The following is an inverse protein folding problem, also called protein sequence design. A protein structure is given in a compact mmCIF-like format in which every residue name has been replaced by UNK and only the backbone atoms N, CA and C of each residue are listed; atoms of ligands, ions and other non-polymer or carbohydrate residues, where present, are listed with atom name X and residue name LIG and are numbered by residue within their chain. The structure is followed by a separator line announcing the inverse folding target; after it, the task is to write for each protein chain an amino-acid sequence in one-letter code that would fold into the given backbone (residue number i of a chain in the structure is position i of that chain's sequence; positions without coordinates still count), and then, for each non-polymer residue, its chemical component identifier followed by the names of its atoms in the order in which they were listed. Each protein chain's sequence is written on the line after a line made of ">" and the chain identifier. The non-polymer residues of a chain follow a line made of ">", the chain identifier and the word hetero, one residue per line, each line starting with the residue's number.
data_IF_404651232616
#
_entry.id   IF_404651232616
#
_cell.length_a   1.000
_cell.length_b   1.000
_cell.length_c   1.000
_cell.angle_alpha   90.00
_cell.angle_beta   90.00
_cell.angle_gamma   90.00
#
_symmetry.space_group_name_H-M   'P 1'
#
loop_
_entity.id
_entity.type
_entity.pdbx_description
1 polymer ?
#
# COMPACT_ATOMS: atom_id res chain seq x y z
N UNK A 1 -40.78 1.74 13.26
CA UNK A 1 -39.13 1.31 12.56
C UNK A 1 -39.17 2.00 11.68
N UNK A 2 -38.10 2.94 11.66
CA UNK A 2 -37.85 4.10 11.09
C UNK A 2 -36.97 3.49 9.77
N UNK A 3 -36.98 3.70 8.43
CA UNK A 3 -36.19 3.17 7.46
C UNK A 3 -34.93 3.75 7.94
N UNK A 4 -33.82 3.25 7.30
CA UNK A 4 -32.49 3.17 7.25
C UNK A 4 -32.16 4.55 6.50
N UNK A 5 -31.34 5.16 6.64
CA UNK A 5 -30.96 6.24 6.11
C UNK A 5 -29.42 5.97 5.26
N UNK A 6 -29.78 5.92 3.88
CA UNK A 6 -28.46 5.70 2.59
C UNK A 6 -27.33 6.75 2.02
N UNK A 7 -26.63 7.02 2.52
CA UNK A 7 -25.43 7.86 1.81
C UNK A 7 -24.28 6.70 1.03
N UNK A 8 -24.74 6.56 -0.13
CA UNK A 8 -23.79 5.25 -0.33
C UNK A 8 -23.39 6.15 -1.99
N UNK A 9 -22.17 5.75 -2.04
CA UNK A 9 -21.45 6.38 -3.65
C UNK A 9 -21.51 5.35 -4.35
N UNK A 10 -21.79 3.89 -4.12
CA UNK A 10 -21.54 2.68 -5.08
C UNK A 10 -23.16 2.15 -4.75
N UNK A 11 -24.27 2.62 -4.89
CA UNK A 11 -25.24 1.95 -4.63
C UNK A 11 -26.02 0.57 -5.53
N UNK A 12 -24.95 -0.17 -5.66
CA UNK A 12 -24.98 -1.10 -6.31
C UNK A 12 -26.36 -1.84 -6.30
N UNK A 13 -27.00 -2.69 -6.60
CA UNK A 13 -27.87 -3.96 -6.32
C UNK A 13 -28.09 -4.85 -5.28
N UNK A 14 -26.62 -5.66 -5.32
CA UNK A 14 -26.38 -6.57 -4.32
C UNK A 14 -26.12 -5.85 -2.52
N UNK A 15 -25.46 -4.54 -2.96
CA UNK A 15 -25.37 -3.99 -1.35
C UNK A 15 -26.56 -3.46 -1.16
N UNK A 16 -27.67 -2.73 -1.95
CA UNK A 16 -28.82 -2.39 -1.09
C UNK A 16 -29.95 -3.36 -0.68
N UNK A 17 -29.56 -4.36 -1.20
CA UNK A 17 -30.28 -5.67 -1.12
C UNK A 17 -30.03 -6.16 0.16
N UNK A 18 -29.09 -5.74 0.75
CA UNK A 18 -28.42 -6.11 2.12
C UNK A 18 -29.88 -5.64 3.63
N UNK A 19 -29.64 -6.47 4.65
CA UNK A 19 -30.95 -6.22 5.57
C UNK A 19 -29.94 -4.91 6.60
N UNK A 20 -30.92 -3.99 5.99
CA UNK A 20 -30.25 -2.95 6.66
C UNK A 20 -30.94 -2.15 7.48
N UNK A 21 -31.93 -3.22 7.79
CA UNK A 21 -33.30 -2.11 8.93
C UNK A 21 -33.21 -3.47 10.34
N UNK A 22 -32.09 -4.13 10.22
CA UNK A 22 -31.66 -5.06 11.24
C UNK A 22 -30.25 -4.30 11.87
N UNK A 23 -29.94 -4.92 13.20
CA UNK A 23 -28.53 -4.39 13.30
C UNK A 23 -27.40 -5.94 13.07
N UNK A 24 -26.06 -5.23 12.79
CA UNK A 24 -25.20 -6.14 12.20
C UNK A 24 -25.06 -7.59 12.73
N UNK A 25 -24.86 -7.52 13.99
CA UNK A 25 -24.95 -9.10 15.06
C UNK A 25 -25.46 -10.09 14.20
N UNK A 26 -26.85 -9.60 13.74
CA UNK A 26 -28.18 -10.53 13.09
C UNK A 26 -27.54 -10.72 11.94
N UNK A 27 -26.88 -10.58 11.29
CA UNK A 27 -26.29 -10.69 9.72
C UNK A 27 -25.95 -12.17 9.50
N UNK A 28 -26.77 -12.93 9.10
CA UNK A 28 -26.48 -14.61 9.01
C UNK A 28 -26.14 -14.98 7.76
N UNK A 29 -25.54 -15.91 7.60
CA UNK A 29 -25.23 -17.17 6.15
C UNK A 29 -26.76 -17.57 6.44
N UNK A 30 -27.26 -18.05 5.23
CA UNK A 30 -27.16 -18.10 3.57
C UNK A 30 -27.89 -16.73 3.19
N UNK A 31 -28.42 -15.91 3.85
CA UNK A 31 -29.40 -15.21 3.93
C UNK A 31 -28.47 -13.54 3.32
N UNK A 32 -27.39 -13.62 4.08
CA UNK A 32 -26.29 -12.82 4.09
C UNK A 32 -24.82 -13.20 3.33
N UNK A 33 -24.20 -12.72 1.94
CA UNK A 33 -23.40 -13.44 2.00
C UNK A 33 -21.81 -12.91 2.71
N UNK A 34 -21.79 -13.89 3.72
CA UNK A 34 -20.42 -13.29 4.68
C UNK A 34 -19.49 -14.13 4.37
N UNK A 35 -18.40 -13.34 4.37
CA UNK A 35 -17.22 -13.95 4.51
C UNK A 35 -16.70 -13.97 5.34
N UNK A 36 -16.15 -15.41 6.12
CA UNK A 36 -14.90 -15.45 6.87
C UNK A 36 -13.70 -14.86 6.86
N UNK A 37 -13.26 -13.52 7.62
CA UNK A 37 -11.75 -12.82 7.27
C UNK A 37 -11.46 -13.15 8.62
N UNK A 38 -9.95 -14.05 8.84
CA UNK A 38 -9.61 -13.52 9.93
C UNK A 38 -9.21 -12.26 10.20
N UNK A 39 -9.65 -11.18 10.91
CA UNK A 39 -9.46 -10.16 11.20
C UNK A 39 -8.61 -9.94 12.62
N UNK A 40 -8.23 -9.11 13.08
CA UNK A 40 -7.07 -8.77 14.23
C UNK A 40 -8.33 -8.52 14.97
N UNK A 41 -8.53 -7.75 16.59
CA UNK A 41 -9.69 -7.55 17.33
C UNK A 41 -9.52 -6.36 16.81
N UNK A 42 -10.99 -6.05 16.72
CA UNK A 42 -11.47 -4.32 16.32
C UNK A 42 -12.69 -4.15 17.92
N UNK A 43 -12.47 -2.91 17.91
CA UNK A 43 -13.42 -2.49 18.81
C UNK A 43 -15.07 -2.76 18.75
N UNK A 44 -15.46 -2.51 17.13
CA UNK A 44 -16.46 -2.36 16.79
C UNK A 44 -16.88 -3.92 16.11
N UNK A 45 -18.03 -3.94 15.90
CA UNK A 45 -18.36 -5.59 15.34
C UNK A 45 -18.33 -5.31 13.93
N UNK A 46 -17.49 -6.24 12.76
CA UNK A 46 -16.97 -5.73 11.61
C UNK A 46 -17.59 -6.91 10.92
N UNK A 47 -18.57 -7.24 10.01
CA UNK A 47 -18.26 -8.03 9.01
C UNK A 47 -18.07 -8.22 7.43
N UNK A 48 -17.60 -8.73 6.92
CA UNK A 48 -17.52 -9.16 5.32
C UNK A 48 -18.35 -9.40 4.40
N UNK A 49 -18.97 -8.67 3.28
CA UNK A 49 -20.18 -9.26 2.73
C UNK A 49 -19.59 -9.15 1.11
N UNK A 50 -19.93 -10.08 0.47
CA UNK A 50 -20.00 -10.05 -1.07
C UNK A 50 -20.94 -9.66 -1.92
N UNK A 51 -20.55 -8.55 -2.35
CA UNK A 51 -21.92 -8.25 -3.17
C UNK A 51 -21.40 -7.53 -4.48
N UNK A 52 -22.16 -7.94 -5.64
CA UNK A 52 -22.29 -7.53 -6.68
C UNK A 52 -20.46 -7.45 -7.52
N UNK A 53 -19.86 -8.90 -6.68
CA UNK A 53 -18.55 -9.27 -7.30
C UNK A 53 -17.25 -8.55 -6.43
N UNK A 54 -18.01 -7.82 -5.44
CA UNK A 54 -16.81 -7.03 -4.78
C UNK A 54 -17.18 -7.05 -3.41
N UNK A 55 -15.95 -7.13 -2.60
CA UNK A 55 -15.60 -7.55 -1.10
C UNK A 55 -15.86 -5.82 -0.48
N UNK A 56 -16.82 -5.99 0.55
CA UNK A 56 -16.79 -4.84 1.81
C UNK A 56 -16.46 -5.69 2.63
N UNK A 57 -16.02 -4.44 3.21
CA UNK A 57 -16.16 -4.38 5.15
C UNK A 57 -17.54 -3.54 5.55
N UNK A 58 -18.28 -3.91 6.30
CA UNK A 58 -19.49 -3.30 7.56
C UNK A 58 -18.94 -3.63 8.71
N UNK A 59 -18.50 -2.50 9.29
CA UNK A 59 -18.93 -1.42 10.39
C UNK A 59 -19.91 -1.45 11.32
N UNK A 60 -20.26 -1.71 12.16
CA UNK A 60 -21.27 -1.22 13.07
C UNK A 60 -20.31 -0.55 14.27
N UNK A 61 -21.05 1.04 14.98
CA UNK A 61 -20.59 1.73 14.96
C UNK A 61 -21.49 2.78 15.59
N UNK A 62 -21.32 3.29 17.02
CA UNK A 62 -21.91 4.77 17.32
C UNK A 62 -22.00 5.71 15.99
N UNK A 63 -23.60 6.49 15.79
CA UNK A 63 -23.82 7.37 14.78
C UNK A 63 -22.98 8.18 14.48
N UNK A 64 -22.35 8.89 15.43
CA UNK A 64 -21.23 10.25 15.76
C UNK A 64 -20.03 9.63 15.37
N UNK A 65 -19.42 8.43 15.35
CA UNK A 65 -18.08 7.93 15.31
C UNK A 65 -18.38 7.55 13.93
N UNK A 66 -18.64 7.19 13.54
CA UNK A 66 -19.21 5.99 12.39
C UNK A 66 -19.18 7.59 11.06
N UNK A 67 -19.99 8.23 11.44
CA UNK A 67 -20.23 9.90 10.58
C UNK A 67 -18.61 10.42 10.82
N UNK A 68 -17.98 10.67 11.80
CA UNK A 68 -16.62 11.48 11.45
C UNK A 68 -15.34 10.40 10.64
N UNK A 69 -15.49 9.14 11.12
CA UNK A 69 -14.72 8.38 10.18
C UNK A 69 -14.85 8.07 8.90
N UNK A 70 -16.23 8.31 8.43
CA UNK A 70 -16.41 8.37 6.90
C UNK A 70 -15.85 9.24 6.76
N UNK A 71 -15.94 10.81 7.15
CA UNK A 71 -15.76 12.07 6.36
C UNK A 71 -14.10 12.25 6.44
N UNK A 72 -13.50 11.46 7.36
CA UNK A 72 -12.17 11.65 7.40
C UNK A 72 -11.56 10.89 6.35
N UNK A 73 -12.20 9.54 5.89
CA UNK A 73 -11.76 8.08 4.90
C UNK A 73 -11.93 8.85 3.51
N UNK A 74 -12.97 10.04 3.70
CA UNK A 74 -13.22 10.53 2.45
C UNK A 74 -12.64 11.41 1.97
N UNK A 75 -11.95 12.24 2.86
CA UNK A 75 -11.18 13.58 2.47
C UNK A 75 -9.64 12.49 2.45
N UNK A 76 -9.28 11.96 3.47
CA UNK A 76 -8.20 10.99 2.53
C UNK A 76 -7.78 10.33 1.32
N UNK A 77 -9.03 9.49 0.72
CA UNK A 77 -9.40 9.25 -0.45
C UNK A 77 -9.00 10.62 -1.39
N UNK A 78 -9.78 11.96 -1.35
CA UNK A 78 -9.52 13.11 -2.16
C UNK A 78 -7.94 13.61 -2.11
N UNK A 79 -7.24 13.11 -1.13
CA UNK A 79 -5.90 13.73 -0.78
C UNK A 79 -4.80 12.51 -1.60
N UNK A 80 -5.64 11.59 -2.07
CA UNK A 80 -4.95 10.38 -2.55
C UNK A 80 -3.95 9.10 -1.53
N UNK A 81 -4.35 9.81 -0.59
CA UNK A 81 -3.99 8.74 0.54
C UNK A 81 -4.14 7.35 0.52
N UNK A 82 -3.09 7.02 1.35
CA UNK A 82 -3.18 5.46 1.35
C UNK A 82 -3.89 5.04 2.45
N UNK A 83 -5.10 5.02 2.40
CA UNK A 83 -6.03 4.36 3.40
C UNK A 83 -7.32 3.59 2.36
N UNK A 84 -7.82 2.89 3.27
CA UNK A 84 -9.36 2.15 3.18
C UNK A 84 -10.31 3.38 2.34
N UNK A 85 -10.41 2.70 1.06
CA UNK A 85 -11.83 3.63 0.65
C UNK A 85 -13.22 3.54 0.91
N UNK A 86 -13.92 4.36 1.52
CA UNK A 86 -14.92 4.85 2.10
C UNK A 86 -16.33 4.50 1.09
N UNK A 87 -17.51 3.65 0.90
CA UNK A 87 -18.26 3.15 -0.16
C UNK A 87 -19.54 3.84 0.66
N UNK A 88 -19.61 4.01 1.55
CA UNK A 88 -20.97 4.58 2.27
C UNK A 88 -21.03 4.75 3.72
N UNK A 89 -21.82 4.98 4.04
CA UNK A 89 -22.47 4.94 5.29
C UNK A 89 -24.18 4.58 5.74
N UNK A 90 -25.07 3.92 6.21
CA UNK A 90 -26.11 3.71 6.67
C UNK A 90 -26.14 3.60 7.75
N UNK A 91 -27.33 5.13 7.99
CA UNK A 91 -27.43 5.00 9.68
C UNK A 91 -28.91 4.55 10.05
N UNK A 92 -28.86 3.69 11.21
CA UNK A 92 -30.04 2.86 11.79
C UNK A 92 -30.28 3.67 12.84
N UNK A 93 -31.63 4.85 12.92
CA UNK A 93 -32.10 5.50 13.60
C UNK A 93 -32.80 5.03 14.94
N UNK A 94 -33.04 3.60 14.92
CA UNK A 94 -33.96 3.02 15.39
C UNK A 94 -33.38 2.21 16.45
N UNK A 95 -31.68 1.86 16.34
CA UNK A 95 -30.63 1.24 17.14
C UNK A 95 -29.83 2.30 17.64
N UNK A 96 -29.67 3.34 16.91
CA UNK A 96 -28.73 4.86 17.40
C UNK A 96 -27.25 4.74 17.08
N UNK A 97 -27.35 3.72 15.80
CA UNK A 97 -26.05 3.42 15.35
C UNK A 97 -26.11 3.54 14.01
N UNK A 98 -24.61 3.25 13.04
CA UNK A 98 -24.47 3.23 11.74
C UNK A 98 -23.71 2.47 11.30
N UNK A 99 -23.82 1.92 9.93
CA UNK A 99 -23.09 0.80 9.81
C UNK A 99 -22.04 1.58 8.42
N UNK A 100 -20.75 1.55 9.05
CA UNK A 100 -19.65 2.18 7.72
C UNK A 100 -19.55 1.40 6.37
N UNK A 101 -19.12 1.43 5.59
CA UNK A 101 -19.09 0.68 4.07
C UNK A 101 -17.65 0.89 4.03
N UNK A 102 -16.79 0.21 3.55
CA UNK A 102 -15.49 0.19 3.41
C UNK A 102 -15.29 -0.70 2.30
N UNK A 103 -14.95 -0.55 1.13
CA UNK A 103 -13.95 -0.91 0.13
C UNK A 103 -13.15 -2.31 0.29
N UNK A 104 -13.34 -3.74 0.43
CA UNK A 104 -12.39 -4.50 1.09
C UNK A 104 -10.77 -4.15 -0.14
N UNK A 105 -9.36 -4.23 1.04
CA UNK A 105 -8.65 -4.00 0.27
C UNK A 105 -7.78 -5.54 -0.55
N UNK A 106 -8.61 -5.74 -1.23
CA UNK A 106 -8.05 -7.14 -1.77
C UNK A 106 -6.04 -7.61 -2.18
N UNK A 107 -6.05 -8.49 -2.57
CA UNK A 107 -4.63 -8.68 -2.31
C UNK A 107 -3.22 -8.14 -1.14
N UNK A 108 -3.87 -7.77 0.16
CA UNK A 108 -3.79 -7.42 1.39
C UNK A 108 -3.48 -8.37 2.52
N UNK A 109 -2.95 -8.27 3.19
CA UNK A 109 -2.50 -8.61 4.57
C UNK A 109 -2.42 -8.12 5.87
N UNK A 110 -3.00 -8.56 6.81
CA UNK A 110 -2.77 -8.21 8.14
C UNK A 110 -1.36 -8.55 8.65
N UNK A 111 -0.61 -7.94 9.56
CA UNK A 111 0.32 -7.54 9.75
C UNK A 111 0.63 -9.64 10.66
N UNK A 112 -0.20 -10.03 11.71
CA UNK A 112 -0.24 -11.10 12.17
C UNK A 112 0.31 -12.11 11.07
N UNK A 113 -0.50 -12.29 10.10
CA UNK A 113 -0.17 -13.66 9.26
C UNK A 113 1.43 -13.77 9.07
N UNK A 114 1.57 -12.16 8.13
CA UNK A 114 3.06 -12.05 7.77
C UNK A 114 4.23 -12.73 8.42
N UNK A 115 3.81 -12.02 10.42
CA UNK A 115 5.40 -12.07 11.20
C UNK A 115 5.05 -13.97 11.15
N UNK A 116 3.94 -14.50 11.16
CA UNK A 116 4.18 -15.69 11.74
C UNK A 116 5.01 -16.40 10.82
N UNK A 117 4.52 -16.32 9.20
CA UNK A 117 5.30 -17.05 7.95
C UNK A 117 6.56 -16.53 7.81
N UNK A 118 7.02 -15.38 8.30
CA UNK A 118 8.58 -14.79 8.11
C UNK A 118 8.96 -15.26 8.99
N UNK A 119 10.30 -16.43 8.58
CA UNK A 119 11.00 -16.61 9.14
C UNK A 119 11.93 -15.91 10.29
N UNK A 120 12.06 -16.01 11.64
CA UNK A 120 12.63 -15.16 12.67
C UNK A 120 13.77 -14.89 12.23
N UNK A 121 14.57 -15.77 11.44
CA UNK A 121 15.94 -15.48 11.25
C UNK A 121 16.33 -14.32 9.72
N UNK A 122 14.81 -13.54 9.37
CA UNK A 122 14.89 -13.02 8.21
C UNK A 122 14.37 -11.19 8.65
N UNK A 123 14.89 -10.70 8.87
CA UNK A 123 15.45 -9.65 9.62
C UNK A 123 14.78 -8.45 8.69
N UNK A 124 15.29 -8.93 7.80
CA UNK A 124 15.00 -7.51 6.51
C UNK A 124 13.66 -7.81 6.18
N UNK A 125 12.85 -8.80 5.70
CA UNK A 125 11.49 -8.87 5.70
C UNK A 125 10.50 -8.08 6.53
N UNK A 126 11.32 -8.01 8.13
CA UNK A 126 10.36 -7.11 8.93
C UNK A 126 10.87 -5.70 8.50
N UNK A 127 12.17 -5.46 8.41
CA UNK A 127 12.13 -4.05 8.27
C UNK A 127 11.49 -3.66 7.02
N UNK A 128 11.22 -4.24 6.09
CA UNK A 128 10.32 -3.52 5.34
C UNK A 128 8.54 -3.45 5.27
N UNK A 129 8.52 -4.05 6.46
CA UNK A 129 6.63 -3.85 6.94
C UNK A 129 6.80 -2.45 7.73
N UNK A 130 7.79 -2.24 8.28
CA UNK A 130 8.39 -1.22 9.45
C UNK A 130 8.46 -0.16 8.29
N UNK A 131 9.32 0.05 7.29
CA UNK A 131 9.48 0.65 6.38
C UNK A 131 8.14 1.06 5.76
N UNK A 132 7.52 0.64 5.15
CA UNK A 132 6.07 0.49 4.93
C UNK A 132 5.13 1.75 6.09
N UNK A 133 5.38 1.17 7.27
CA UNK A 133 4.59 1.95 8.09
C UNK A 133 4.88 3.57 8.65
N UNK A 134 6.23 3.28 8.50
CA UNK A 134 7.36 4.76 8.36
C UNK A 134 6.53 5.89 7.09
N UNK A 135 7.12 5.38 5.75
CA UNK A 135 6.22 5.76 5.02
C UNK A 135 4.94 6.34 4.74
N UNK A 136 3.74 5.24 5.40
CA UNK A 136 2.67 5.51 5.50
C UNK A 136 2.37 7.02 6.69
N UNK A 137 3.06 6.86 7.88
CA UNK A 137 2.94 8.60 8.68
C UNK A 137 3.68 9.21 8.13
N UNK A 138 5.24 9.19 7.41
CA UNK A 138 5.25 10.47 6.41
C UNK A 138 4.20 11.17 5.73
N UNK A 139 3.30 10.50 4.92
CA UNK A 139 2.66 10.65 3.98
C UNK A 139 1.30 11.29 4.48
N UNK A 140 1.07 10.70 5.47
CA UNK A 140 0.25 11.49 6.39
C UNK A 140 0.35 12.64 7.08
N UNK A 141 1.46 12.56 7.41
CA UNK A 141 1.79 13.61 8.55
C UNK A 141 2.44 15.28 7.28
N UNK A 142 2.51 14.78 6.44
CA UNK A 142 3.00 15.84 4.89
C UNK A 142 1.79 16.42 4.85
N UNK A 143 0.20 16.02 4.66
CA UNK A 143 -0.76 15.98 3.99
C UNK A 143 -1.37 16.56 5.82
N UNK A 144 -0.86 16.95 6.81
CA UNK A 144 -1.36 17.74 8.30
C UNK A 144 -2.64 16.34 8.69
N UNK A 145 -2.32 15.17 8.55
CA UNK A 145 -3.23 13.92 8.90
C UNK A 145 -2.25 13.56 10.47
N UNK A 146 -2.98 13.20 11.16
CA UNK A 146 -2.63 12.74 12.56
C UNK A 146 -3.57 11.56 12.63
N UNK A 147 -2.82 10.46 12.87
CA UNK A 147 -3.80 9.58 12.84
C UNK A 147 -4.21 8.89 14.27
N UNK A 148 -3.40 9.07 14.84
CA UNK A 148 -3.73 8.66 17.01
C UNK A 148 -4.20 7.61 17.38
N UNK A 149 -4.39 6.53 16.00
CA UNK A 149 -4.37 5.05 16.44
C UNK A 149 -3.49 4.03 16.14
N UNK A 150 -2.14 4.20 15.59
CA UNK A 150 -1.57 4.00 14.58
C UNK A 150 -0.64 2.82 15.60
N UNK A 151 -1.23 1.51 14.27
CA UNK A 151 -0.86 0.09 15.08
C UNK A 151 -0.85 -0.88 13.82
N UNK A 152 -0.59 -1.97 14.49
CA UNK A 152 0.16 -3.15 13.21
C UNK A 152 -1.43 -3.52 13.55
N UNK A 153 -2.97 -3.57 14.34
CA UNK A 153 -3.69 -4.13 14.00
C UNK A 153 -4.85 -3.03 13.26
N UNK A 154 -4.55 -1.55 13.07
CA UNK A 154 -5.19 -1.01 12.27
C UNK A 154 -4.21 -0.04 11.18
N UNK A 155 -3.26 -1.09 10.50
CA UNK A 155 -2.64 -1.36 8.97
C UNK A 155 -2.56 -2.69 8.68
N UNK A 156 -2.93 -2.49 7.03
CA UNK A 156 -3.14 -3.32 6.25
C UNK A 156 -1.81 -3.21 5.09
N UNK A 157 -0.91 -4.39 4.95
CA UNK A 157 -0.17 -4.02 3.70
C UNK A 157 -0.34 -4.79 2.95
N UNK A 158 0.02 -4.48 1.31
CA UNK A 158 0.08 -5.00 0.09
C UNK A 158 1.34 -4.54 -0.19
N UNK A 159 1.79 -5.73 -1.82
CA UNK A 159 2.80 -5.53 -2.36
C UNK A 159 2.43 -4.25 -3.10
N UNK A 160 3.67 -3.50 -3.57
CA UNK A 160 3.51 -2.76 -4.81
C UNK A 160 4.93 -2.58 -4.99
N UNK A 161 5.04 -3.49 -6.27
CA UNK A 161 5.97 -3.31 -7.22
C UNK A 161 7.00 -4.43 -6.07
N UNK A 162 8.33 -4.23 -5.87
CA UNK A 162 9.43 -4.59 -4.61
C UNK A 162 9.10 -4.25 -3.41
N UNK A 163 8.18 -3.72 -3.21
CA UNK A 163 8.01 -2.62 -1.74
C UNK A 163 6.47 -3.43 -1.43
N UNK A 164 6.35 -2.98 0.32
CA UNK A 164 5.46 -2.96 1.04
C UNK A 164 4.57 -1.71 0.96
N UNK A 165 3.18 -1.70 0.25
CA UNK A 165 2.73 -0.13 0.64
C UNK A 165 1.84 -0.67 1.93
N UNK A 166 1.94 0.09 3.06
CA UNK A 166 1.23 0.27 4.10
C UNK A 166 -0.19 1.16 3.95
N UNK A 167 -1.28 0.73 4.68
CA UNK A 167 -2.75 1.31 4.54
C UNK A 167 -3.08 1.48 5.59
N UNK A 168 -4.29 2.97 6.03
CA UNK A 168 -4.64 3.15 6.94
C UNK A 168 -6.24 2.53 7.01
N UNK A 169 -6.61 1.93 8.26
CA UNK A 169 -7.54 0.89 8.14
C UNK A 169 -9.05 1.58 9.27
N UNK A 170 -8.24 2.19 10.01
CA UNK A 170 -8.98 2.62 11.30
C UNK A 170 -8.68 4.33 11.11
N UNK A 171 -9.69 5.07 10.87
CA UNK A 171 -9.37 6.74 10.90
C UNK A 171 -10.31 7.11 12.05
N UNK A 172 -11.04 6.70 12.82
CA UNK A 172 -11.72 6.92 14.11
C UNK A 172 -11.20 8.30 14.65
N UNK A 173 -10.18 8.05 15.17
CA UNK A 173 -9.09 8.89 15.64
C UNK A 173 -8.52 9.77 15.48
N UNK A 174 -8.89 9.58 13.87
CA UNK A 174 -7.79 10.87 13.12
C UNK A 174 -7.91 12.24 12.92
N UNK A 175 -7.58 12.89 12.58
CA UNK A 175 -7.79 14.74 12.85
C UNK A 175 -6.98 14.93 11.15
N UNK A 176 -7.75 15.92 10.57
CA UNK A 176 -6.97 16.84 9.74
C UNK A 176 -7.04 18.30 10.00
N UNK A 177 -5.22 18.74 10.07
CA UNK A 177 -5.46 20.06 9.78
C UNK A 177 -4.40 20.54 8.69
N UNK A 178 -4.65 22.04 8.67
CA UNK A 178 -4.06 22.65 7.26
C UNK A 178 -2.28 22.04 7.61
N UNK A 179 -1.46 22.01 8.78
CA UNK A 179 -0.14 21.27 8.66
C UNK A 179 -0.76 20.47 10.60
N UNK A 180 0.15 19.82 10.39
CA UNK A 180 0.74 18.94 11.97
C UNK A 180 2.20 20.39 12.17
N UNK A 181 2.39 20.26 13.60
CA UNK A 181 3.33 20.76 14.60
C UNK A 181 3.99 19.86 14.46
N UNK A 182 5.48 19.96 15.06
CA UNK A 182 6.59 18.96 15.49
C UNK A 182 5.69 18.05 16.56
N UNK A 183 5.14 18.79 17.60
CA UNK A 183 4.70 17.90 19.00
C UNK A 183 3.25 16.88 18.16
N UNK A 184 2.55 17.58 17.61
CA UNK A 184 1.62 16.60 17.18
C UNK A 184 2.24 15.60 16.19
N UNK A 185 2.99 15.39 15.69
CA UNK A 185 3.69 14.48 14.85
C UNK A 185 4.68 13.57 15.75
N UNK A 186 5.51 13.98 17.10
CA UNK A 186 6.29 13.03 17.83
C UNK A 186 5.27 12.44 18.74
N UNK A 187 4.01 12.82 18.72
CA UNK A 187 3.16 11.65 19.82
C UNK A 187 2.35 11.11 19.00
N UNK A 188 2.24 11.17 17.86
CA UNK A 188 1.61 10.20 16.85
C UNK A 188 2.67 9.26 16.58
N UNK A 189 3.76 9.39 16.64
CA UNK A 189 5.41 8.57 16.97
C UNK A 189 5.34 8.14 17.69
N UNK A 190 5.16 8.50 19.12
CA UNK A 190 5.21 8.02 20.41
C UNK A 190 3.59 7.03 20.62
N UNK A 191 2.38 7.10 20.44
CA UNK A 191 1.92 6.16 19.84
C UNK A 191 1.87 4.96 18.91
N UNK A 192 2.61 5.42 17.91
CA UNK A 192 3.19 4.05 17.10
C UNK A 192 3.92 3.21 17.83
N UNK A 193 5.30 3.66 18.20
CA UNK A 193 6.24 3.32 19.00
C UNK A 193 5.69 2.53 20.17
N UNK A 194 4.82 2.86 21.01
CA UNK A 194 4.12 1.77 21.82
C UNK A 194 3.09 0.69 21.36
N UNK A 195 1.82 1.14 20.41
CA UNK A 195 1.21 0.10 20.06
C UNK A 195 2.02 -1.21 18.93
N UNK A 196 3.10 -0.45 18.50
CA UNK A 196 3.65 -1.92 17.45
C UNK A 196 4.59 -2.38 18.50
N UNK A 197 5.00 -1.58 19.60
CA UNK A 197 6.03 -2.95 20.67
C UNK A 197 4.88 -3.65 21.15
N UNK A 198 4.04 -3.20 22.09
CA UNK A 198 3.06 -3.97 22.61
C UNK A 198 2.15 -5.21 21.38
N UNK A 199 1.77 -4.75 20.25
CA UNK A 199 1.51 -5.69 18.87
C UNK A 199 2.25 -6.85 18.75
N UNK A 200 3.93 -6.50 18.51
CA UNK A 200 4.85 -7.19 18.50
C UNK A 200 5.12 -8.32 19.66
N UNK A 201 4.77 -7.70 20.87
CA UNK A 201 5.10 -8.87 22.25
C UNK A 201 4.24 -9.58 22.14
N UNK A 202 2.38 -9.41 21.87
CA UNK A 202 1.54 -10.06 21.87
C UNK A 202 2.08 -11.13 20.77
N UNK A 203 2.29 -11.00 19.99
CA UNK A 203 2.40 -11.90 19.04
C UNK A 203 3.83 -12.88 19.34
N UNK A 204 4.68 -12.39 19.58
CA UNK A 204 6.21 -13.53 20.13
C UNK A 204 5.16 -14.40 20.90
N UNK A 205 4.49 -13.92 22.75
CA UNK A 205 4.01 -14.63 23.50
C UNK A 205 3.19 -15.95 22.68
N UNK A 206 1.95 -15.17 21.87
CA UNK A 206 1.02 -16.13 21.12
C UNK A 206 1.94 -17.30 20.54
N UNK A 207 2.63 -17.09 19.97
CA UNK A 207 3.80 -18.29 19.25
C UNK A 207 4.88 -18.76 19.92
N UNK A 208 4.85 -18.56 20.92
CA UNK A 208 5.93 -19.26 21.83
C UNK A 208 7.41 -18.57 21.81
N UNK A 209 7.74 -17.58 21.23
CA UNK A 209 8.83 -16.91 20.57
C UNK A 209 9.40 -15.91 21.37
N UNK A 210 9.19 -15.60 23.06
CA UNK A 210 9.89 -14.53 23.90
C UNK A 210 10.84 -14.34 23.76
N UNK A 211 11.98 -15.34 23.24
CA UNK A 211 13.14 -14.84 22.85
C UNK A 211 13.43 -13.75 21.98
N UNK A 212 12.68 -13.23 21.06
CA UNK A 212 12.21 -11.80 20.35
C UNK A 212 12.04 -10.85 20.88
N UNK A 213 11.85 -11.12 21.81
CA UNK A 213 11.06 -9.45 22.83
C UNK A 213 11.89 -8.41 22.07
N UNK A 214 13.57 -8.34 22.84
CA UNK A 214 14.29 -7.62 22.98
C UNK A 214 14.59 -6.93 21.24
N UNK A 215 14.56 -7.51 20.38
CA UNK A 215 14.75 -7.68 18.80
C UNK A 215 13.83 -7.12 18.59
N UNK A 216 12.64 -7.30 18.58
CA UNK A 216 10.97 -6.77 18.23
C UNK A 216 11.08 -4.96 18.46
N UNK A 217 11.36 -5.07 19.89
CA UNK A 217 11.41 -3.37 20.63
C UNK A 217 12.64 -2.99 19.44
N UNK A 218 13.56 -3.62 19.35
CA UNK A 218 14.63 -2.40 18.83
C UNK A 218 13.99 -2.40 17.14
N UNK A 219 13.79 -3.35 16.70
CA UNK A 219 13.01 -2.70 15.24
C UNK A 219 12.20 -2.13 15.30
N UNK A 220 11.21 -1.42 16.67
CA UNK A 220 10.34 -0.38 17.04
C UNK A 220 10.86 0.78 16.59
N UNK A 221 12.05 0.86 17.14
CA UNK A 221 13.00 2.01 17.06
C UNK A 221 13.58 2.25 15.67
N UNK A 222 13.85 1.12 15.28
CA UNK A 222 14.40 1.75 13.51
C UNK A 222 12.75 2.01 12.80
N UNK A 223 11.64 1.91 13.13
CA UNK A 223 10.87 2.82 12.44
C UNK A 223 10.63 3.68 12.49
N UNK A 224 10.98 4.38 13.49
CA UNK A 224 10.77 5.82 14.08
C UNK A 224 12.03 6.64 13.23
N UNK A 225 13.30 6.00 13.75
CA UNK A 225 14.49 6.47 12.56
C UNK A 225 14.35 6.67 11.41
N UNK A 226 13.56 5.40 10.57
CA UNK A 226 13.18 4.97 8.63
C UNK A 226 12.22 7.03 8.91
N UNK A 227 11.18 7.08 9.86
CA UNK A 227 10.43 8.40 9.82
C UNK A 227 10.81 9.28 9.59
N UNK A 228 12.05 9.35 10.47
CA UNK A 228 12.83 10.87 11.01
C UNK A 228 13.86 11.53 9.66
N UNK A 229 14.16 9.98 9.15
CA UNK A 229 15.62 10.17 7.46
C UNK A 229 14.68 10.54 6.66
N UNK A 230 13.24 9.79 6.58
CA UNK A 230 12.43 10.05 5.27
C UNK A 230 11.71 11.44 5.34
N UNK A 231 11.25 11.95 6.49
CA UNK A 231 10.80 13.58 7.08
C UNK A 231 11.91 14.54 6.64
N UNK A 232 12.86 14.11 6.98
CA UNK A 232 14.38 15.13 7.13
C UNK A 232 14.81 15.63 5.69
N UNK A 233 14.75 14.16 5.05
CA UNK A 233 15.09 14.25 3.05
C UNK A 233 14.25 15.13 2.83
N UNK A 234 12.62 14.73 3.24
CA UNK A 234 11.75 15.87 2.28
C UNK A 234 11.90 17.40 2.79
N UNK A 235 12.13 17.87 3.79
CA UNK A 235 12.14 18.94 4.14
C UNK A 235 13.31 19.89 4.40
N UNK A 236 14.39 19.22 3.65
CA UNK A 236 16.04 19.34 4.04
C UNK A 236 15.74 20.49 2.72
N UNK A 237 16.57 21.46 2.96
CA UNK A 237 16.26 22.50 2.27
C UNK A 237 18.16 23.45 2.24
N UNK A 238 19.18 22.12 1.39
CA UNK A 238 20.48 22.10 1.59
C UNK A 238 21.00 23.62 1.21
N UNK A 239 21.77 24.28 1.14
CA UNK A 239 22.71 25.65 0.49
C UNK A 239 23.72 24.51 0.49
N UNK A 240 24.34 24.87 -1.16
CA UNK A 240 25.54 24.62 -1.86
C UNK A 240 26.14 25.96 -2.70
N UNK A 241 27.39 25.74 -2.92
CA UNK A 241 28.34 26.45 -3.80
C UNK A 241 27.35 26.25 -5.29
N UNK A 242 27.32 27.36 -5.75
CA UNK A 242 27.06 26.96 -7.69
C UNK A 242 27.68 26.58 -8.33
N UNK A 243 29.34 26.36 -8.37
CA UNK A 243 29.91 25.51 -8.94
C UNK A 243 29.33 23.85 -8.15
N UNK A 244 28.27 23.62 -7.38
CA UNK A 244 28.35 22.15 -7.05
C UNK A 244 26.96 21.40 -7.28
N UNK A 245 26.68 21.69 -8.64
CA UNK A 245 25.38 21.33 -9.46
C UNK A 245 25.50 19.73 -9.19
N UNK A 246 26.31 18.81 -8.91
CA UNK A 246 26.37 17.51 -8.79
C UNK A 246 25.21 17.22 -7.42
N UNK A 247 25.59 18.22 -6.50
CA UNK A 247 24.60 17.90 -5.41
C UNK A 247 23.33 18.13 -5.04
N UNK A 248 22.99 18.95 -6.54
CA UNK A 248 21.63 19.01 -7.04
C UNK A 248 21.16 17.21 -7.32
N UNK A 249 21.66 16.80 -8.04
CA UNK A 249 21.55 15.74 -8.94
C UNK A 249 21.55 14.34 -7.59
N UNK A 250 22.48 14.48 -6.58
CA UNK A 250 23.28 14.01 -5.10
C UNK A 250 21.33 13.95 -4.17
N UNK A 251 20.84 15.08 -4.57
CA UNK A 251 19.41 15.36 -3.36
C UNK A 251 18.49 14.73 -4.24
N UNK A 252 18.52 14.53 -5.16
CA UNK A 252 17.44 14.05 -6.37
C UNK A 252 17.27 11.86 -6.39
N UNK A 253 18.45 11.78 -6.26
CA UNK A 253 18.89 10.71 -6.01
C UNK A 253 18.89 10.26 -4.79
N UNK A 254 18.81 11.02 -4.06
CA UNK A 254 18.73 10.17 -2.62
C UNK A 254 16.82 10.14 -2.05
N UNK A 255 16.20 11.08 -2.67
CA UNK A 255 15.17 11.07 -2.84
C UNK A 255 14.71 9.80 -3.23
N UNK A 256 14.82 9.45 -4.83
CA UNK A 256 14.61 8.70 -5.36
C UNK A 256 14.92 7.25 -4.89
N UNK A 257 15.95 7.11 -4.56
CA UNK A 257 16.68 5.99 -3.43
C UNK A 257 15.34 5.55 -2.26
N UNK A 258 15.24 6.58 -1.77
CA UNK A 258 14.39 6.32 -0.60
C UNK A 258 12.74 6.76 -0.98
N UNK A 259 12.40 6.36 -2.21
CA UNK A 259 11.54 6.01 -3.30
C UNK A 259 10.23 7.46 -3.37
N UNK A 260 10.86 8.43 -3.21
CA UNK A 260 10.02 9.38 -3.84
C UNK A 260 10.17 10.04 -5.28
N UNK A 261 9.13 10.50 -5.74
CA UNK A 261 9.13 11.06 -6.59
C UNK A 261 9.91 12.66 -6.91
N UNK A 262 10.47 13.14 -7.26
CA UNK A 262 10.51 14.46 -7.27
C UNK A 262 10.10 15.08 -8.82
N UNK A 263 9.12 16.08 -8.03
CA UNK A 263 8.36 16.71 -9.05
C UNK A 263 9.21 18.11 -10.24
N UNK A 264 9.78 18.94 -8.77
CA UNK A 264 10.31 20.57 -9.17
C UNK A 264 11.60 20.54 -8.10
N UNK A 265 12.58 20.95 -9.30
CA UNK A 265 13.65 21.31 -7.82
C UNK A 265 13.73 23.20 -7.99
N UNK A 266 13.39 23.99 -7.47
CA UNK A 266 13.92 25.28 -7.29
C UNK A 266 15.09 25.27 -6.72
N UNK A 267 16.07 26.21 -7.47
CA UNK A 267 17.34 27.13 -7.04
C UNK A 267 17.18 28.10 -6.65
N UNK A 268 17.53 29.21 -5.49
CA UNK A 268 16.97 30.48 -5.08
C UNK A 268 18.73 30.71 -4.39
N UNK A 269 19.67 31.61 -5.05
CA UNK A 269 20.44 32.45 -3.97
C UNK A 269 19.84 32.53 -2.76
N UNK A 270 20.79 32.75 -1.78
CA UNK A 270 20.71 32.76 0.04
C UNK A 270 20.60 33.96 0.50
N UNK A 271 21.42 34.92 -0.54
CA UNK A 271 21.29 36.08 0.19
C UNK A 271 22.26 37.22 -1.50
N UNK A 272 22.57 38.15 -1.19
CA UNK A 272 23.28 38.88 -2.50
C UNK A 272 24.37 37.89 -2.81
N UNK A 273 25.02 37.38 -2.10
CA UNK A 273 26.13 36.47 -2.69
C UNK A 273 25.53 35.69 -3.57
N UNK A 274 26.12 35.81 -4.86
CA UNK A 274 25.33 34.92 -6.35
C UNK A 274 25.61 33.66 -6.19
N UNK A 275 27.13 33.04 -5.50
CA UNK A 275 27.92 31.97 -5.41
C UNK A 275 26.79 31.01 -4.10
N UNK A 276 26.02 31.70 -3.61
CA UNK A 276 25.43 30.34 -2.54
C UNK A 276 23.91 30.42 -3.28
N UNK A 277 23.56 28.77 -3.37
CA UNK A 277 22.17 28.39 -3.90
C UNK A 277 21.76 27.33 -2.92
N UNK A 278 20.36 27.77 -2.26
CA UNK A 278 19.46 26.85 -1.38
C UNK A 278 18.69 26.30 -2.59
N UNK A 279 18.49 24.91 -2.47
CA UNK A 279 17.84 24.31 -2.66
C UNK A 279 16.37 24.07 -2.36
N UNK A 280 15.49 23.75 -2.97
CA UNK A 280 14.20 23.47 -2.61
C UNK A 280 13.45 22.21 -3.68
N UNK A 281 13.40 20.98 -3.45
CA UNK A 281 12.79 20.30 -3.87
C UNK A 281 11.43 19.97 -3.73
N UNK A 282 10.58 19.95 -4.65
CA UNK A 282 9.68 19.66 -4.27
C UNK A 282 8.93 17.96 -4.70
N UNK A 283 8.69 17.56 -3.46
CA UNK A 283 8.50 16.00 -3.65
C UNK A 283 7.07 16.03 -4.51
N UNK A 284 6.48 15.31 -5.71
CA UNK A 284 5.14 14.91 -6.21
C UNK A 284 4.72 14.36 -4.98
N UNK A 285 3.18 14.31 -5.57
CA UNK A 285 2.27 13.36 -5.21
C UNK A 285 2.95 11.75 -5.40
N UNK A 286 2.87 11.18 -4.16
CA UNK A 286 3.13 9.49 -4.44
C UNK A 286 2.23 8.80 -5.37
N UNK A 287 1.55 9.09 -6.11
CA UNK A 287 0.82 8.67 -7.05
C UNK A 287 1.55 8.82 -8.83
N UNK A 288 2.61 9.59 -8.65
CA UNK A 288 3.31 10.45 -10.19
C UNK A 288 3.26 9.68 -10.93
N UNK A 289 4.04 8.29 -10.66
CA UNK A 289 4.45 7.49 -11.95
C UNK A 289 3.18 6.21 -11.94
N UNK A 290 2.02 6.27 -10.89
CA UNK A 290 0.79 5.65 -10.95
C UNK A 290 0.13 6.26 -11.71
N UNK A 291 0.03 7.59 -12.00
CA UNK A 291 -1.00 8.74 -12.80
C UNK A 291 0.05 9.17 -14.07
N UNK A 292 0.83 8.66 -14.31
CA UNK A 292 1.95 8.40 -15.68
C UNK A 292 0.93 7.59 -16.37
N UNK A 293 1.22 6.34 -16.26
CA UNK A 293 1.62 5.26 -15.94
C UNK A 293 -0.28 5.12 -16.73
N UNK A 294 -1.49 5.50 -16.06
CA UNK A 294 -2.52 5.37 -16.10
C UNK A 294 -2.84 5.79 -17.64
N UNK A 295 -2.16 7.37 -17.42
CA UNK A 295 -2.39 8.26 -18.67
C UNK A 295 -2.13 7.78 -20.47
N UNK A 296 -0.93 6.86 -20.39
CA UNK A 296 -0.22 6.60 -21.25
C UNK A 296 -0.99 5.13 -21.45
N UNK A 297 -1.84 4.07 -20.86
CA UNK A 297 -1.98 3.17 -20.67
C UNK A 297 -3.46 2.47 -19.88
N UNK A 298 -3.98 2.90 -19.40
CA UNK A 298 -5.14 3.24 -18.77
C UNK A 298 -5.55 2.52 -17.39
N UNK A 299 -4.18 1.84 -17.39
CA UNK A 299 -3.77 0.65 -16.03
C UNK A 299 -4.51 1.67 -14.78
N UNK A 300 -4.61 1.12 -13.56
CA UNK A 300 -5.02 1.78 -12.37
C UNK A 300 -4.07 0.96 -11.40
N UNK A 301 -2.28 1.20 -11.00
CA UNK A 301 -1.60 0.42 -10.25
C UNK A 301 -1.43 0.86 -9.04
N UNK A 302 -0.28 0.18 -8.35
CA UNK A 302 0.11 0.93 -6.93
C UNK A 302 1.25 1.93 -8.12
N UNK A 303 2.22 2.85 -6.95
CA UNK A 303 3.09 3.53 -7.79
C UNK A 303 4.42 2.61 -7.96
N UNK A 304 4.99 2.34 -7.10
CA UNK A 304 5.82 1.32 -6.92
C UNK A 304 5.88 -0.18 -7.97
N UNK A 305 4.69 -0.74 -8.22
CA UNK A 305 4.10 -1.22 -9.54
C UNK A 305 4.47 -0.31 -11.03
N UNK A 306 3.71 1.27 -10.74
CA UNK A 306 3.89 1.92 -12.24
C UNK A 306 4.92 1.98 -12.35
N UNK A 307 6.67 2.50 -11.34
CA UNK A 307 7.76 2.53 -11.84
C UNK A 307 8.19 1.59 -12.59
N UNK A 308 8.14 0.17 -11.96
CA UNK A 308 8.98 -0.88 -12.69
C UNK A 308 7.99 -0.86 -13.96
N UNK A 309 7.09 -0.77 -14.01
CA UNK A 309 6.26 -1.16 -15.55
C UNK A 309 6.41 0.35 -16.18
N UNK A 310 6.64 1.30 -15.76
CA UNK A 310 7.19 2.55 -16.95
C UNK A 310 8.65 2.24 -17.32
N UNK A 311 9.81 1.85 -16.49
CA UNK A 311 10.93 1.51 -17.02
C UNK A 311 10.45 0.46 -18.10
N UNK A 312 10.28 -0.96 -18.01
CA UNK A 312 9.87 -1.84 -18.96
C UNK A 312 9.46 -1.44 -20.43
N UNK A 313 8.30 -0.65 -20.10
CA UNK A 313 7.74 0.07 -21.52
C UNK A 313 8.64 1.07 -22.24
N UNK A 314 9.59 1.77 -21.26
CA UNK A 314 10.82 2.64 -21.95
C UNK A 314 11.55 1.17 -22.72
N UNK A 315 12.20 0.59 -21.99
CA UNK A 315 13.01 -0.36 -22.86
C UNK A 315 12.25 -0.88 -24.12
N UNK A 316 10.91 -1.71 -23.99
CA UNK A 316 10.23 -1.73 -25.41
C UNK A 316 9.60 -0.30 -26.21
N UNK A 317 9.94 0.41 -26.30
CA UNK A 317 9.87 2.04 -26.86
C UNK A 317 11.46 1.93 -27.61
N UNK A 318 12.35 1.91 -26.46
CA UNK A 318 13.69 1.84 -27.10
C UNK A 318 14.34 0.52 -28.08
N UNK A 319 13.67 -0.43 -28.11
CA UNK A 319 13.69 -1.60 -28.96
C UNK A 319 12.81 -1.65 -30.83
N UNK A 320 11.38 -1.17 -30.31
CA UNK A 320 10.66 -0.47 -31.45
C UNK A 320 11.35 0.51 -32.36
N UNK A 321 11.65 1.45 -31.65
CA UNK A 321 12.71 2.94 -32.35
C UNK A 321 13.49 2.02 -33.20
N UNK A 322 14.34 0.82 -32.65
CA UNK A 322 15.49 0.45 -33.56
C UNK A 322 15.17 -0.15 -34.52
N UNK A 323 13.90 -1.29 -34.59
CA UNK A 323 13.39 -1.76 -35.00
C UNK A 323 12.93 -1.02 -36.21
N UNK A 324 12.00 -0.34 -36.16
CA UNK A 324 11.31 0.47 -37.10
C UNK A 324 12.39 1.87 -37.94
N UNK A 325 13.62 1.80 -37.60
CA UNK A 325 14.54 3.07 -37.47
C UNK A 325 14.56 3.96 -37.50
N UNK A 326 13.15 4.23 -36.86
CA UNK A 326 12.81 6.20 -36.22
C UNK A 326 12.14 6.31 -34.79
N UNK A 327 12.33 7.44 -34.32
CA UNK A 327 11.49 6.88 -32.99
C UNK A 327 10.11 6.88 -33.14
N UNK A 328 9.53 6.21 -31.78
CA UNK A 328 8.09 5.74 -31.78
C UNK A 328 7.44 6.39 -30.51
N UNK A 329 6.66 7.15 -31.02
CA UNK A 329 5.93 8.12 -30.31
C UNK A 329 5.49 7.20 -28.44
N UNK A 330 5.66 7.93 -27.96
CA UNK A 330 5.26 7.10 -26.44
C UNK A 330 3.78 6.67 -26.35
N UNK A 331 2.80 7.33 -26.79
CA UNK A 331 1.25 6.92 -26.59
C UNK A 331 1.18 5.58 -27.78
N UNK A 332 1.90 5.01 -28.39
CA UNK A 332 1.76 3.95 -29.86
C UNK A 332 2.68 3.00 -29.13
N UNK A 333 3.96 3.17 -28.42
CA UNK A 333 4.59 2.25 -27.71
C UNK A 333 3.92 1.76 -26.32
N UNK A 334 3.35 2.51 -25.76
CA UNK A 334 2.39 2.39 -24.68
C UNK A 334 1.46 0.98 -24.96
N UNK A 335 0.65 1.73 -26.08
CA UNK A 335 -0.72 0.77 -26.42
C UNK A 335 0.08 -0.87 -27.19
N UNK A 336 1.32 -0.72 -27.76
CA UNK A 336 1.52 -2.19 -28.43
C UNK A 336 2.06 -2.90 -27.21
N UNK A 337 3.04 -1.78 -26.01
CA UNK A 337 3.58 -2.62 -25.15
C UNK A 337 2.45 -3.67 -24.24
N UNK A 338 1.42 -2.62 -24.16
CA UNK A 338 0.18 -3.22 -23.38
C UNK A 338 -0.03 -4.46 -23.79
N UNK A 339 -0.39 -4.68 -25.38
CA UNK A 339 -0.71 -5.64 -25.93
C UNK A 339 0.00 -6.66 -26.25
N UNK A 340 1.30 -6.47 -26.70
CA UNK A 340 2.46 -7.56 -27.00
C UNK A 340 2.98 -8.04 -25.66
N UNK A 341 3.23 -7.20 -25.08
CA UNK A 341 3.94 -7.74 -23.58
C UNK A 341 3.85 -8.00 -22.15
N UNK A 342 2.58 -6.54 -21.66
CA UNK A 342 2.01 -6.97 -20.68
C UNK A 342 1.15 -7.89 -20.40
N UNK A 343 -0.32 -7.91 -21.42
CA UNK A 343 -1.05 -8.47 -20.72
C UNK A 343 -0.28 -10.17 -21.25
N UNK A 344 0.28 -10.76 -21.84
CA UNK A 344 0.44 -11.92 -22.23
C UNK A 344 1.42 -12.03 -21.21
N UNK A 345 2.46 -11.41 -20.73
CA UNK A 345 3.02 -12.34 -20.08
C UNK A 345 2.56 -12.11 -18.29
N UNK A 346 1.91 -11.32 -18.11
CA UNK A 346 1.19 -10.99 -16.67
C UNK A 346 0.13 -11.97 -16.30
N UNK A 347 -0.13 -12.44 -17.76
CA UNK A 347 -1.03 -13.67 -17.71
C UNK A 347 -0.30 -15.10 -16.88
N UNK A 348 1.18 -15.42 -18.13
CA UNK A 348 1.45 -16.62 -17.70
C UNK A 348 2.24 -16.40 -16.27
N UNK A 349 2.82 -15.70 -15.62
CA UNK A 349 3.36 -15.09 -14.43
C UNK A 349 2.45 -15.54 -13.52
N UNK A 350 1.21 -15.06 -13.72
CA UNK A 350 0.10 -15.13 -12.72
C UNK A 350 -0.60 -16.61 -12.21
N UNK A 351 -0.28 -17.52 -13.85
CA UNK A 351 -0.62 -18.69 -13.58
C UNK A 351 0.89 -19.79 -13.10
N UNK A 352 1.67 -19.42 -13.53
CA UNK A 352 3.20 -20.32 -12.26
C UNK A 352 2.87 -19.66 -11.40
N UNK A 353 2.24 -18.49 -10.82
CA UNK A 353 2.03 -18.76 -9.12
C UNK A 353 0.93 -19.23 -8.65
N UNK A 354 0.35 -19.89 -9.32
CA UNK A 354 -1.26 -20.72 -8.77
C UNK A 354 -2.00 -19.51 -8.39
N UNK A 355 -1.90 -18.51 -9.92
CA UNK A 355 -2.67 -17.18 -9.23
C UNK A 355 -2.87 -16.62 -8.31
N UNK A 356 -1.88 -16.65 -7.60
CA UNK A 356 -1.91 -16.02 -5.91
C UNK A 356 -1.21 -14.24 -6.23
N UNK A 357 -1.93 -13.19 -5.59
CA UNK A 357 -1.51 -12.02 -5.86
C UNK A 357 -2.47 -11.68 -7.08
N UNK A 358 -2.14 -10.24 -7.48
CA UNK A 358 -3.12 -9.88 -9.04
C UNK A 358 -2.06 -10.21 -9.65
N UNK A 359 -2.44 -10.44 -11.44
CA UNK A 359 -1.58 -10.08 -12.78
C UNK A 359 -0.50 -9.33 -12.90
N UNK A 360 -0.94 -8.36 -12.57
CA UNK A 360 0.05 -7.05 -12.44
C UNK A 360 1.62 -7.51 -11.80
N UNK A 361 1.33 -7.38 -10.33
CA UNK A 361 1.93 -7.72 -9.17
C UNK A 361 3.13 -8.96 -9.81
N UNK A 362 2.14 -10.48 -10.21
CA UNK A 362 3.02 -11.57 -10.50
C UNK A 362 3.92 -11.15 -12.10
N UNK A 363 3.71 -10.15 -12.52
CA UNK A 363 4.68 -9.44 -13.89
C UNK A 363 5.64 -8.45 -13.31
N UNK A 364 5.62 -7.58 -12.08
CA UNK A 364 6.29 -7.21 -11.38
C UNK A 364 7.49 -7.88 -11.02
N UNK A 365 7.03 -8.92 -10.42
CA UNK A 365 7.62 -10.13 -9.64
C UNK A 365 8.58 -10.82 -10.46
N UNK A 366 8.33 -11.40 -11.68
CA UNK A 366 8.93 -11.87 -13.15
C UNK A 366 9.82 -10.59 -13.42
N UNK A 367 9.80 -9.48 -14.17
CA UNK A 367 11.04 -8.61 -13.97
C UNK A 367 12.06 -8.55 -13.07
N UNK A 368 11.35 -8.51 -11.33
CA UNK A 368 12.53 -8.66 -10.61
C UNK A 368 13.69 -9.81 -10.96
N UNK A 369 12.96 -11.00 -10.89
CA UNK A 369 13.40 -12.62 -11.09
C UNK A 369 14.58 -12.97 -12.02
N UNK A 370 13.64 -11.84 -13.19
CA UNK A 370 14.81 -11.87 -14.67
C UNK A 370 16.11 -11.12 -14.31
N UNK A 371 15.74 -9.86 -13.82
CA UNK A 371 17.05 -9.24 -13.44
C UNK A 371 17.93 -9.72 -12.20
N UNK A 372 17.25 -10.34 -11.34
CA UNK A 372 18.82 -10.69 -10.26
C UNK A 372 19.15 -12.11 -10.94
N UNK A 373 18.44 -12.76 -11.90
CA UNK A 373 19.44 -13.98 -11.93
C UNK A 373 19.88 -13.77 -13.61
N UNK A 374 19.81 -12.49 -14.20
CA UNK A 374 20.80 -12.26 -15.56
C UNK A 374 21.29 -11.81 -14.75
N UNK A 375 21.68 -10.80 -13.66
CA UNK A 375 22.93 -10.10 -12.52
C UNK A 375 23.76 -11.29 -12.54
N UNK A 376 23.44 -12.33 -11.52
CA UNK A 376 23.80 -13.57 -11.23
C UNK A 376 24.78 -14.32 -12.36
N UNK A 377 24.28 -14.17 -13.74
CA UNK A 377 24.51 -15.06 -15.00
C UNK A 377 25.72 -14.31 -15.56
N UNK A 378 25.28 -12.98 -15.36
CA UNK A 378 26.39 -11.64 -15.81
C UNK A 378 26.10 -12.06 -17.58
N UNK A 379 24.90 -11.94 -17.80
CA UNK A 379 23.95 -11.78 -19.20
C UNK A 379 22.57 -12.03 -18.87
N UNK A 380 21.68 -11.58 -19.84
CA UNK A 380 20.59 -11.89 -19.76
C UNK A 380 19.90 -13.22 -20.03
N UNK A 381 19.12 -13.91 -19.16
CA UNK A 381 18.46 -15.14 -19.00
C UNK A 381 17.55 -15.69 -19.59
N UNK A 382 16.73 -14.28 -19.89
CA UNK A 382 15.16 -14.70 -20.98
C UNK A 382 14.19 -15.12 -19.70
N UNK A 383 13.13 -14.20 -20.43
CA UNK A 383 11.90 -14.49 -19.64
C UNK A 383 11.17 -16.24 -19.74
N UNK A 384 12.07 -17.17 -19.81
CA UNK A 384 11.75 -18.24 -20.12
C UNK A 384 12.20 -18.76 -19.20
N UNK A 385 13.57 -18.48 -18.88
CA UNK A 385 14.67 -18.89 -17.49
C UNK A 385 13.71 -18.62 -16.01
N UNK A 386 13.19 -17.19 -16.45
CA UNK A 386 12.51 -16.55 -14.84
C UNK A 386 10.69 -16.99 -14.57
N UNK A 387 10.55 -17.18 -15.35
CA UNK A 387 9.00 -17.77 -15.59
C UNK A 387 9.07 -19.18 -15.24
N UNK A 388 10.43 -20.34 -15.13
CA UNK A 388 10.72 -21.63 -14.65
C UNK A 388 11.17 -21.29 -13.39
N UNK A 389 12.10 -20.41 -12.89
CA UNK A 389 12.47 -19.82 -11.34
C UNK A 389 10.94 -19.49 -10.83
N UNK A 390 10.54 -18.68 -11.22
CA UNK A 390 9.17 -18.29 -10.20
C UNK A 390 8.57 -19.49 -9.89
N UNK A 391 8.01 -20.54 -11.16
CA UNK A 391 7.16 -21.78 -11.13
C UNK A 391 7.61 -23.07 -9.86
N UNK A 392 8.77 -22.87 -9.93
CA UNK A 392 9.90 -23.70 -9.07
C UNK A 392 10.07 -23.42 -7.56
N UNK A 393 9.82 -21.93 -7.55
CA UNK A 393 10.36 -21.35 -6.13
C UNK A 393 11.83 -21.22 -5.90
N UNK A 394 12.04 -21.38 -6.83
CA UNK A 394 13.90 -21.78 -7.40
C UNK A 394 14.65 -19.32 -7.38
N UNK A 395 13.25 -18.88 -6.06
CA UNK A 395 13.60 -17.24 -6.12
C UNK A 395 14.90 -17.19 -5.55
N UNK A 396 15.62 -16.14 -6.05
CA UNK A 396 17.22 -15.37 -5.39
C UNK A 396 16.71 -14.89 -4.42
N UNK A 397 17.40 -15.08 -3.05
CA UNK A 397 16.94 -14.68 -1.49
C UNK A 397 16.71 -13.25 -1.33
N UNK A 398 17.28 -12.33 -2.21
CA UNK A 398 17.05 -11.13 -1.88
C UNK A 398 15.55 -10.63 -2.89
N UNK A 399 14.92 -11.53 -3.17
CA UNK A 399 14.09 -10.85 -4.22
C UNK A 399 12.53 -10.83 -3.91
N UNK A 400 12.22 -9.19 -3.76
CA UNK A 400 10.63 -9.28 -2.81
C UNK A 400 9.48 -10.22 -3.36
N UNK A 401 10.02 -11.20 -4.78
CA UNK A 401 8.71 -12.14 -5.39
C UNK A 401 8.72 -13.34 -4.33
N UNK A 402 9.68 -13.56 -3.17
CA UNK A 402 9.40 -14.74 -2.52
C UNK A 402 8.29 -14.31 -1.11
N UNK A 403 8.08 -13.42 -0.87
CA UNK A 403 7.68 -12.73 -0.03
C UNK A 403 5.97 -12.91 -0.44
N UNK A 404 5.48 -13.18 -1.78
CA UNK A 404 4.25 -13.31 -2.70
C UNK A 404 3.81 -14.84 -2.30
N UNK A 405 4.98 -15.99 -2.39
CA UNK A 405 4.95 -17.19 -2.10
C UNK A 405 4.18 -17.18 -0.94
N UNK A 406 4.58 -16.53 0.42
CA UNK A 406 4.71 -17.30 1.85
C UNK A 406 2.88 -17.00 2.14
N UNK A 407 2.08 -16.26 1.19
CA UNK A 407 0.94 -16.67 1.35
C UNK A 407 -0.22 -16.84 0.02
N UNK A 408 -1.12 -17.12 -0.37
CA UNK A 408 -1.86 -16.11 -1.02
C UNK A 408 -2.98 -14.97 -0.30
N UNK A 409 -3.08 -14.07 -0.63
CA UNK A 409 -3.27 -12.95 -0.29
C UNK A 409 -4.84 -12.47 0.27
N UNK A 410 -5.57 -12.57 0.88
CA UNK A 410 -7.01 -12.69 0.86
C UNK A 410 -7.83 -12.59 -0.46
N UNK A 411 -7.93 -13.48 -1.01
CA UNK A 411 -8.63 -14.34 -1.90
C UNK A 411 -10.21 -14.40 -1.58
N UNK A 412 -11.31 -14.69 -2.17
CA UNK A 412 -12.56 -15.09 -2.01
C UNK A 412 -12.55 -16.47 -1.71
N UNK A 413 -12.50 -16.45 0.01
CA UNK A 413 -12.91 -18.13 0.13
C UNK A 413 -14.01 -18.58 -0.04
N UNK A 414 -14.37 -19.73 -0.42
CA UNK A 414 -15.60 -20.38 -0.69
C UNK A 414 -16.90 -19.15 0.51
N UNK A 415 -17.92 -19.21 0.07
CA UNK A 415 -18.70 -18.58 0.67
C UNK A 415 -19.33 -19.54 1.82
N UNK A 416 -19.70 -19.03 3.21
CA UNK A 416 -19.56 -20.83 4.22
C UNK A 416 -21.04 -21.44 3.77
N UNK A 417 -20.77 -22.95 3.88
CA UNK A 417 -21.78 -23.50 3.38
C UNK A 417 -21.99 -23.81 5.04
N UNK A 418 -23.45 -24.59 4.79
CA UNK A 418 -24.14 -25.28 6.46
C UNK A 418 -22.87 -26.20 6.61
N UNK A 419 -22.53 -26.37 8.02
CA UNK A 419 -21.68 -27.08 8.30
C UNK A 419 -20.57 -26.14 9.40
N UNK A 420 -20.10 -25.26 9.25
CA UNK A 420 -18.40 -25.03 9.97
C UNK A 420 -19.22 -23.90 10.75
N UNK A 421 -20.54 -23.91 11.81
CA UNK A 421 -20.65 -22.99 13.25
C UNK A 421 -19.90 -24.24 14.50
#
# INVERSE_FOLDING_TARGET
>A
MRAPEFRLRTPTPGLLALPWDRPLEGWTVPEVPLRDIAVGPSRHLVKFVDADGALWAVKDMPRRIAVKEYDVLRRLEEMGLPAVRPAGIVLQPEFDTAILVTRYLEGSWQYRRLFMRLPPDQPKHRARLLDGMAGLLVELHRHGVFWGDCSLANTLFSRDGQLLQAWLVDAETSEIHPSLSRGQREHDLDIMSENVAMGMVDLAERFGRTALEDVLIAEVDHARARYDMLWDALHAEPVFDFTDRYRVEGTVRRLNELGFAVDEVTLAPVSEDPQQLRIRVAVGDRRYHAQRLQQLTGLDVGEGQAQILLGDLLAYQAQLAREAGHDVDESTAARLWVIEVLTPYERLAHDVVNRRGTPVQAYCDLLEVRWLLSEQAGHDVGTNKALAALARDVIPTDSAAKMAIAETPTQPFEALADGDV
#
